data_IF_093489837080
#
_entry.id   IF_093489837080
#
_cell.length_a   1.000
_cell.length_b   1.000
_cell.length_c   1.000
_cell.angle_alpha   90.00
_cell.angle_beta   90.00
_cell.angle_gamma   90.00
#
_symmetry.space_group_name_H-M   'P 1'
#
loop_
_entity.id
_entity.type
_entity.pdbx_description
1 polymer ?
#
# COMPACT_ATOMS: atom_id res chain seq x y z
N UNK A 1 -13.68 -9.34 2.98
CA UNK A 1 -13.00 -10.02 4.52
C UNK A 1 -12.28 -11.29 4.54
N UNK A 2 -12.12 -12.16 3.26
CA UNK A 2 -11.22 -12.89 2.78
C UNK A 2 -9.96 -12.69 2.80
N UNK A 3 -9.28 -11.72 2.04
CA UNK A 3 -8.55 -11.28 1.92
C UNK A 3 -7.67 -10.58 2.81
N UNK A 4 -8.52 -9.89 3.88
CA UNK A 4 -7.84 -9.78 5.37
C UNK A 4 -7.42 -11.06 6.24
N UNK A 5 -8.22 -11.64 6.04
CA UNK A 5 -7.93 -13.54 6.59
C UNK A 5 -6.68 -13.60 6.25
N UNK A 6 -6.72 -13.51 4.74
CA UNK A 6 -5.41 -14.45 4.23
C UNK A 6 -4.13 -13.49 4.20
N UNK A 7 -4.30 -11.81 5.09
CA UNK A 7 -3.00 -11.46 5.68
C UNK A 7 -3.23 -10.17 4.84
N UNK A 8 -4.13 -9.72 4.41
CA UNK A 8 -4.26 -8.13 3.69
C UNK A 8 -4.30 -7.10 5.21
N UNK A 9 -3.26 -6.22 5.46
CA UNK A 9 -3.08 -5.48 6.92
C UNK A 9 -3.76 -4.60 6.54
N UNK A 10 -4.07 -3.71 4.80
CA UNK A 10 -4.48 -2.35 4.60
C UNK A 10 -5.67 -2.26 3.32
N UNK A 11 -6.39 -1.61 3.47
CA UNK A 11 -7.34 -1.80 2.23
C UNK A 11 -7.80 -0.58 1.99
N UNK A 12 -7.05 -0.26 0.86
CA UNK A 12 -7.59 1.18 -0.27
C UNK A 12 -9.07 1.42 -0.78
N UNK A 13 -10.04 1.99 -0.35
CA UNK A 13 -11.22 2.05 -1.40
C UNK A 13 -11.27 2.91 -2.50
N UNK A 14 -11.19 2.62 -3.47
CA UNK A 14 -11.03 3.35 -4.69
C UNK A 14 -12.63 3.20 -5.98
N UNK A 15 -12.85 4.27 -5.54
CA UNK A 15 -14.11 3.64 -6.44
C UNK A 15 -14.54 5.03 -7.53
N UNK A 16 -13.55 5.40 -8.53
CA UNK A 16 -14.12 6.82 -8.95
C UNK A 16 -14.91 6.67 -9.48
N UNK A 17 -15.59 5.77 -10.20
CA UNK A 17 -17.25 5.40 -11.35
C UNK A 17 -18.47 6.02 -10.03
N UNK A 18 -18.23 5.92 -8.79
CA UNK A 18 -19.28 6.54 -7.81
C UNK A 18 -19.48 7.14 -7.36
N UNK A 19 -20.27 8.24 -7.32
CA UNK A 19 -20.69 9.81 -6.71
C UNK A 19 -20.40 9.38 -5.45
N UNK A 20 -20.03 10.79 -4.87
CA UNK A 20 -18.93 10.88 -3.48
C UNK A 20 -20.37 10.17 -2.37
N UNK A 21 -21.74 10.23 -2.38
CA UNK A 21 -22.60 9.51 -1.48
C UNK A 21 -22.28 8.29 -1.39
N UNK A 22 -22.14 7.57 -2.40
CA UNK A 22 -22.08 6.24 -2.83
C UNK A 22 -20.87 5.44 -2.65
N UNK A 23 -19.77 6.44 -2.94
CA UNK A 23 -18.13 6.41 -2.40
C UNK A 23 -18.14 6.22 -0.75
N UNK A 24 -18.75 7.29 -0.13
CA UNK A 24 -18.94 7.29 1.54
C UNK A 24 -19.28 5.91 2.02
N UNK A 25 -20.96 5.80 1.45
CA UNK A 25 -21.53 4.68 2.01
C UNK A 25 -21.00 3.08 1.47
N UNK A 26 -20.02 3.09 0.44
CA UNK A 26 -19.51 1.62 0.41
C UNK A 26 -18.13 2.16 1.37
N UNK A 27 -17.29 3.07 1.45
CA UNK A 27 -16.03 3.44 2.61
C UNK A 27 -16.69 2.87 3.79
N UNK A 28 -17.60 3.18 4.46
CA UNK A 28 -18.05 2.72 5.63
C UNK A 28 -18.76 1.04 5.61
N UNK A 29 -19.43 0.81 5.08
CA UNK A 29 -19.46 -0.47 4.58
C UNK A 29 -18.16 -1.58 5.20
N UNK A 30 -17.13 -0.88 4.27
CA UNK A 30 -15.64 -1.67 4.29
C UNK A 30 -14.98 -1.53 5.50
N UNK A 31 -15.40 -0.14 6.29
CA UNK A 31 -14.96 -0.03 7.56
C UNK A 31 -15.49 -0.96 8.49
N UNK A 32 -16.95 -1.44 8.39
CA UNK A 32 -17.82 -2.12 9.24
C UNK A 32 -17.04 -3.06 9.45
N UNK A 33 -16.84 -3.82 7.76
CA UNK A 33 -16.87 -5.46 7.66
C UNK A 33 -15.49 -5.97 8.24
N UNK A 34 -14.39 -4.76 8.16
CA UNK A 34 -13.14 -4.81 8.45
C UNK A 34 -12.88 -4.76 9.90
N UNK A 35 -13.32 -4.22 10.15
CA UNK A 35 -13.10 -4.07 11.72
C UNK A 35 -11.88 -3.51 12.25
N UNK A 36 -11.48 -4.14 13.07
CA UNK A 36 -10.44 -3.97 13.57
C UNK A 36 -9.22 -4.91 13.10
N UNK A 37 -9.44 -5.92 12.19
CA UNK A 37 -8.60 -6.67 11.44
C UNK A 37 -7.30 -5.87 10.45
N UNK A 38 -7.01 -5.14 10.39
CA UNK A 38 -7.14 -4.17 9.17
C UNK A 38 -7.66 -2.91 8.75
N UNK A 39 -6.41 -1.57 8.61
CA UNK A 39 -6.65 -0.44 7.97
C UNK A 39 -7.38 -0.37 6.90
N UNK A 40 -8.37 0.73 6.92
CA UNK A 40 -9.05 1.17 6.09
C UNK A 40 -8.82 2.64 5.29
N UNK A 41 -7.94 2.86 3.92
CA UNK A 41 -7.79 4.70 3.73
C UNK A 41 -8.65 4.66 2.58
N UNK A 42 -9.55 5.56 2.38
CA UNK A 42 -10.05 6.45 1.14
C UNK A 42 -9.26 6.96 0.36
N UNK A 43 -9.39 6.56 -0.80
CA UNK A 43 -8.34 7.41 -2.20
C UNK A 43 -9.10 8.59 -2.53
N UNK A 44 -7.87 9.76 -2.18
CA UNK A 44 -8.02 10.75 -2.96
C UNK A 44 -8.87 11.77 -2.20
N UNK A 45 -9.84 11.49 -0.90
CA UNK A 45 -11.09 12.28 -0.21
C UNK A 45 -10.81 12.34 0.82
N UNK A 46 -10.22 13.44 1.69
CA UNK A 46 -10.32 13.05 2.43
C UNK A 46 -11.91 13.88 3.51
N UNK A 47 -12.84 14.27 3.08
CA UNK A 47 -13.85 14.08 3.54
C UNK A 47 -14.82 13.05 3.83
N UNK A 48 -14.63 12.08 2.78
CA UNK A 48 -15.03 10.94 2.68
C UNK A 48 -14.30 10.11 3.43
N UNK A 49 -13.21 9.99 3.55
CA UNK A 49 -12.55 9.60 4.72
C UNK A 49 -12.84 9.66 6.11
N UNK A 50 -13.09 10.70 6.29
CA UNK A 50 -13.43 11.39 7.80
C UNK A 50 -14.92 10.61 8.11
N UNK A 51 -16.15 11.08 7.18
CA UNK A 51 -17.45 10.52 7.02
C UNK A 51 -17.87 9.22 7.29
N UNK A 52 -16.51 8.49 6.43
CA UNK A 52 -16.50 6.99 6.73
C UNK A 52 -16.20 6.18 8.12
N UNK A 53 -15.45 6.80 8.95
CA UNK A 53 -15.19 6.54 10.04
C UNK A 53 -13.45 5.50 9.11
N UNK A 54 -12.75 6.01 8.23
CA UNK A 54 -11.79 5.38 7.50
C UNK A 54 -10.47 5.78 8.73
N UNK A 55 -9.99 4.59 8.63
CA UNK A 55 -8.33 5.00 9.22
C UNK A 55 -7.67 6.08 8.64
N UNK A 56 -7.88 6.65 7.45
CA UNK A 56 -7.45 7.98 6.89
C UNK A 56 -7.76 7.85 5.62
N UNK A 57 -6.45 8.80 4.77
CA UNK A 57 -6.78 8.96 3.20
C UNK A 57 -5.26 8.06 2.85
N UNK A 58 -5.55 7.87 1.24
CA UNK A 58 -4.26 8.04 0.13
C UNK A 58 -4.69 9.21 -0.82
N UNK A 59 -3.39 9.82 -1.09
CA UNK A 59 -3.92 10.68 -2.07
C UNK A 59 -3.37 10.55 -3.52
N UNK A 60 -3.55 10.53 -4.46
CA UNK A 60 -3.04 10.76 -6.08
C UNK A 60 -1.87 11.42 -5.89
N UNK A 61 -0.66 10.97 -6.60
CA UNK A 61 0.40 12.34 -6.68
C UNK A 61 0.12 13.30 -6.82
N UNK A 62 -1.47 13.84 -8.23
CA UNK A 62 -1.70 15.32 -8.41
C UNK A 62 -3.32 14.95 -7.19
N UNK A 63 -3.35 16.30 -6.74
CA UNK A 63 -4.97 16.53 -5.83
C UNK A 63 -4.31 17.21 -4.60
N UNK A 64 -5.46 17.20 -3.85
CA UNK A 64 -4.87 17.46 -2.37
C UNK A 64 -3.81 17.51 -1.33
N UNK A 65 -3.28 18.15 -1.08
CA UNK A 65 -1.65 18.35 -0.15
C UNK A 65 -2.32 17.53 1.10
N UNK A 66 -0.83 17.27 1.26
CA UNK A 66 -1.04 16.27 2.49
C UNK A 66 -1.01 17.44 3.75
N UNK A 67 -0.39 18.42 3.79
CA UNK A 67 -0.81 19.18 4.85
C UNK A 67 -1.96 19.88 4.92
N UNK A 68 -3.01 19.99 3.98
CA UNK A 68 -4.46 20.17 4.23
C UNK A 68 -4.78 18.52 4.78
N UNK A 69 -4.52 17.61 3.86
CA UNK A 69 -5.57 16.32 4.39
C UNK A 69 -4.74 15.97 6.18
N UNK A 70 -3.94 16.31 6.64
CA UNK A 70 -3.49 16.92 7.78
C UNK A 70 -4.24 17.44 8.59
N UNK A 71 -4.45 18.67 8.25
CA UNK A 71 -5.04 19.44 9.19
C UNK A 71 -7.08 19.28 9.43
N UNK A 72 -6.81 18.74 8.36
CA UNK A 72 -8.71 18.11 8.14
C UNK A 72 -8.72 17.22 9.08
N UNK A 73 -7.96 16.43 9.09
CA UNK A 73 -8.04 14.75 9.39
C UNK A 73 -7.50 14.19 10.96
N UNK A 74 -6.56 15.30 11.27
CA UNK A 74 -5.75 15.66 12.02
C UNK A 74 -4.96 14.42 12.26
N UNK A 75 -3.98 14.68 14.05
CA UNK A 75 -2.66 14.09 13.90
C UNK A 75 -2.64 12.76 13.47
N UNK A 76 -3.43 11.96 13.91
CA UNK A 76 -3.63 10.59 14.50
C UNK A 76 -4.32 9.69 13.31
N UNK A 77 -4.41 10.69 11.87
CA UNK A 77 -4.88 9.98 10.48
C UNK A 77 -3.42 9.36 9.85
N UNK A 78 -4.05 8.06 8.89
CA UNK A 78 -2.82 7.74 8.14
C UNK A 78 -3.22 8.47 6.72
N UNK A 79 -2.17 9.17 6.55
CA UNK A 79 -2.12 9.91 4.83
C UNK A 79 -0.76 9.11 4.06
N UNK A 80 -1.00 8.61 2.99
CA UNK A 80 0.06 8.00 2.20
C UNK A 80 -0.22 8.57 1.18
N UNK A 81 0.74 8.68 0.31
CA UNK A 81 0.78 9.42 -1.09
C UNK A 81 1.30 8.40 -2.28
N UNK A 82 0.65 8.51 -2.99
CA UNK A 82 1.14 8.07 -4.91
C UNK A 82 2.08 8.78 -4.97
N UNK A 83 3.16 8.40 -5.69
CA UNK A 83 4.71 8.81 -6.43
C UNK A 83 5.11 8.27 -7.05
N UNK A 84 5.92 9.07 -8.32
CA UNK A 84 6.16 8.01 -9.06
C UNK A 84 7.91 8.41 -9.40
N UNK A 85 8.53 9.23 -8.89
CA UNK A 85 10.18 9.50 -8.68
C UNK A 85 10.83 9.61 -7.59
N UNK A 86 11.98 8.94 -6.85
CA UNK A 86 12.94 9.30 -6.10
C UNK A 86 12.51 10.75 -5.31
N UNK A 87 12.42 11.97 -6.25
CA UNK A 87 12.38 13.25 -5.28
C UNK A 87 10.77 13.60 -5.00
N UNK A 88 9.77 13.03 -5.75
CA UNK A 88 8.47 12.96 -5.36
C UNK A 88 8.26 12.61 -4.08
N UNK A 89 9.20 11.35 -3.73
CA UNK A 89 9.34 10.32 -2.37
C UNK A 89 9.60 11.43 -1.06
N UNK A 90 10.99 12.04 -1.14
CA UNK A 90 11.55 13.02 -0.42
C UNK A 90 10.76 13.86 -0.16
N UNK A 91 9.90 14.66 -1.02
CA UNK A 91 9.07 15.75 -0.98
C UNK A 91 7.85 15.60 0.10
N UNK A 92 6.90 14.12 -0.48
CA UNK A 92 5.96 13.86 -0.01
C UNK A 92 6.29 13.53 1.96
N UNK A 93 7.57 12.42 2.26
CA UNK A 93 7.98 12.46 3.48
C UNK A 93 7.99 14.00 3.97
N UNK A 94 8.56 15.14 3.51
CA UNK A 94 8.98 16.17 4.33
C UNK A 94 7.28 17.08 4.49
N UNK A 95 6.61 16.72 3.36
CA UNK A 95 5.21 17.38 3.63
C UNK A 95 4.21 16.44 5.01
N UNK A 96 4.72 15.50 5.42
CA UNK A 96 4.20 14.67 5.98
C UNK A 96 3.14 13.77 6.32
N UNK A 97 3.60 12.81 4.90
CA UNK A 97 2.89 11.44 4.50
C UNK A 97 3.54 10.56 5.48
N UNK A 98 2.68 9.42 6.16
CA UNK A 98 2.91 8.33 6.74
C UNK A 98 3.76 7.20 6.01
N UNK A 99 2.86 7.24 5.20
CA UNK A 99 3.80 5.98 4.14
C UNK A 99 3.84 6.51 1.93
N UNK A 100 4.30 6.11 1.44
CA UNK A 100 4.12 6.25 0.19
C UNK A 100 3.61 5.19 -0.49
N UNK A 101 3.25 5.09 -1.76
CA UNK A 101 2.74 4.20 -2.69
C UNK A 101 4.09 4.24 -3.88
N UNK A 102 4.89 3.73 -4.45
CA UNK A 102 5.83 3.99 -5.36
C UNK A 102 5.84 3.56 -6.04
N UNK A 103 5.50 3.76 -7.64
CA UNK A 103 4.91 2.76 -9.07
C UNK A 103 5.20 3.78 -10.16
N UNK A 104 4.82 3.05 -10.82
CA UNK A 104 4.33 1.45 -11.66
C UNK A 104 5.89 0.79 -11.78
N UNK A 105 5.79 -0.22 -11.12
CA UNK A 105 6.79 -1.15 -10.34
C UNK A 105 7.49 -2.24 -12.11
N UNK A 106 6.01 -2.73 -12.36
CA UNK A 106 6.21 -3.45 -13.64
C UNK A 106 4.85 -3.47 -14.27
N UNK A 107 4.81 -3.31 -15.19
CA UNK A 107 3.56 -3.40 -17.04
C UNK A 107 2.51 -3.96 -15.84
N UNK A 108 1.72 -3.13 -15.88
CA UNK A 108 0.59 -3.27 -15.15
C UNK A 108 -0.79 -2.75 -16.42
N UNK A 109 -2.15 -3.99 -16.08
CA UNK A 109 -3.15 -3.31 -16.86
C UNK A 109 -3.95 -2.10 -16.55
N UNK A 110 -3.54 -1.72 -15.52
CA UNK A 110 -4.36 -0.64 -14.78
C UNK A 110 -3.59 0.66 -15.22
N UNK A 111 -2.30 0.63 -15.55
CA UNK A 111 -1.36 1.76 -16.66
C UNK A 111 -0.76 1.20 -17.27
N UNK A 112 -1.48 1.50 -18.81
CA UNK A 112 -0.95 0.70 -19.90
C UNK A 112 0.29 1.63 -20.60
N UNK A 113 0.08 3.09 -19.72
CA UNK A 113 1.53 4.50 -20.47
C UNK A 113 2.62 3.60 -20.45
N UNK A 114 3.19 2.69 -20.36
CA UNK A 114 4.64 2.00 -20.58
C UNK A 114 5.79 2.22 -20.07
N UNK A 115 5.67 3.13 -19.13
CA UNK A 115 6.53 3.96 -18.27
C UNK A 115 6.90 3.04 -16.72
N UNK A 116 7.69 2.08 -16.53
CA UNK A 116 7.97 1.72 -15.34
C UNK A 116 9.09 1.75 -14.74
N UNK A 117 9.30 1.89 -13.08
CA UNK A 117 10.49 2.73 -12.75
C UNK A 117 10.93 1.72 -12.20
N UNK A 118 11.07 0.15 -12.32
CA UNK A 118 11.41 -0.94 -12.33
C UNK A 118 11.60 -0.78 -10.72
N UNK A 119 12.64 -2.08 -10.19
CA UNK A 119 13.07 -2.18 -8.99
C UNK A 119 14.25 -1.34 -8.74
N UNK A 120 14.61 -0.76 -9.32
CA UNK A 120 15.73 0.64 -9.64
C UNK A 120 15.41 1.53 -8.44
N UNK A 121 14.01 2.32 -9.12
CA UNK A 121 13.27 3.24 -8.23
C UNK A 121 13.34 2.55 -6.90
N UNK A 122 12.67 1.65 -6.70
CA UNK A 122 12.16 0.95 -5.21
C UNK A 122 13.21 1.42 -4.61
N UNK A 123 14.47 0.52 -5.42
CA UNK A 123 15.91 0.88 -4.27
C UNK A 123 15.85 1.91 -4.07
N UNK A 124 15.91 2.95 -5.30
CA UNK A 124 16.58 4.45 -4.56
C UNK A 124 15.75 5.03 -4.21
N UNK A 125 14.33 4.97 -4.20
CA UNK A 125 13.26 5.52 -2.90
C UNK A 125 13.16 5.04 -1.75
N UNK A 126 13.44 3.74 -1.54
CA UNK A 126 13.75 2.78 -0.43
C UNK A 126 14.73 3.63 0.47
N UNK A 127 15.66 3.90 -0.15
CA UNK A 127 17.13 4.27 0.36
C UNK A 127 17.12 5.91 0.95
N UNK A 128 16.04 6.42 0.19
CA UNK A 128 15.47 8.60 0.48
C UNK A 128 14.93 9.03 1.44
N UNK A 129 14.33 7.78 1.94
CA UNK A 129 12.96 7.96 3.02
C UNK A 129 13.52 7.21 4.34
N UNK A 130 12.66 7.99 5.19
CA UNK A 130 12.93 6.79 6.13
C UNK A 130 11.11 6.54 6.41
N UNK A 131 9.78 7.07 5.68
CA UNK A 131 8.51 6.21 5.91
C UNK A 131 8.59 5.57 5.26
N UNK A 132 7.56 4.30 5.36
CA UNK A 132 6.98 3.03 4.62
C UNK A 132 7.20 3.40 3.36
N UNK A 133 8.18 2.51 2.10
CA UNK A 133 7.42 3.09 0.84
C UNK A 133 7.37 1.21 0.18
N UNK A 134 6.07 1.30 -0.34
CA UNK A 134 5.11 0.64 -0.83
C UNK A 134 5.18 0.25 -1.87
N UNK A 135 5.69 -0.99 -2.56
CA UNK A 135 5.53 -1.09 -4.21
C UNK A 135 4.62 -1.11 -4.78
N UNK A 136 4.16 -0.73 -6.22
CA UNK A 136 2.62 -0.74 -6.55
C UNK A 136 2.94 -1.30 -8.32
N UNK A 137 2.00 -1.86 -9.08
CA UNK A 137 1.93 -1.87 -10.39
C UNK A 137 2.68 -3.06 -10.81
N UNK A 138 1.69 -3.68 -11.15
CA UNK A 138 2.24 -5.25 -11.85
C UNK A 138 2.76 -6.24 -10.90
N UNK A 139 2.29 -6.02 -9.49
CA UNK A 139 3.15 -7.16 -8.40
C UNK A 139 2.38 -8.07 -8.42
N UNK A 140 2.86 -9.94 -8.08
CA UNK A 140 1.80 -10.75 -8.16
C UNK A 140 3.21 -11.32 -7.15
N UNK A 141 2.58 -12.80 -6.72
CA UNK A 141 3.41 -13.88 -6.29
C UNK A 141 4.89 -14.17 -6.47
N UNK A 142 4.89 -14.03 -8.05
CA UNK A 142 5.92 -14.71 -8.69
C UNK A 142 6.70 -13.83 -8.55
N UNK A 143 6.86 -11.78 -8.82
CA UNK A 143 7.88 -11.02 -8.44
C UNK A 143 7.65 -9.82 -7.34
N UNK A 144 6.89 -10.76 -6.34
CA UNK A 144 6.79 -9.43 -4.38
C UNK A 144 8.43 -9.85 -4.42
N UNK A 145 8.43 -11.20 -3.94
CA UNK A 145 10.29 -11.58 -3.38
C UNK A 145 11.64 -10.34 -4.09
N UNK A 146 11.13 -9.92 -5.01
CA UNK A 146 12.04 -9.11 -5.79
C UNK A 146 12.08 -7.43 -5.54
N UNK A 147 10.77 -7.06 -5.04
CA UNK A 147 9.57 -5.95 -4.53
C UNK A 147 10.59 -5.39 -3.30
N UNK A 148 10.30 -7.01 -2.54
CA UNK A 148 10.76 -6.96 -1.19
C UNK A 148 12.52 -6.47 -0.83
N UNK A 149 13.27 -7.06 -1.93
CA UNK A 149 14.73 -7.41 -1.50
C UNK A 149 15.34 -6.09 -2.28
N UNK A 150 14.49 -5.50 -3.20
CA UNK A 150 14.72 -3.69 -3.34
C UNK A 150 14.43 -3.01 -2.12
N UNK A 151 13.96 -3.03 -0.68
CA UNK A 151 13.44 -2.65 -0.02
C UNK A 151 12.32 -1.91 0.55
N UNK A 152 11.74 -2.59 -0.26
CA UNK A 152 10.17 -2.05 -0.13
C UNK A 152 9.69 -2.21 1.25
N UNK A 153 8.92 -1.78 2.01
CA UNK A 153 8.35 -2.47 3.42
C UNK A 153 7.38 -3.05 3.12
N UNK A 154 6.69 -3.16 2.13
CA UNK A 154 5.23 -3.94 1.23
C UNK A 154 5.25 -3.51 0.03
N UNK A 155 4.07 -4.40 -0.19
CA UNK A 155 3.14 -4.09 -1.84
C UNK A 155 1.50 -3.87 -1.66
N UNK A 156 1.37 -2.88 -2.86
CA UNK A 156 -0.21 -2.92 -2.92
C UNK A 156 -0.60 -3.62 -4.03
N UNK A 157 -1.22 -4.55 -4.19
CA UNK A 157 -2.12 -4.74 -5.24
C UNK A 157 -3.54 -4.87 -5.77
N UNK A 158 -3.92 -5.37 -6.54
CA UNK A 158 -5.11 -5.24 -7.33
C UNK A 158 -5.75 -6.74 -7.78
N UNK A 159 -5.38 -6.77 -9.16
CA UNK A 159 -5.72 -8.06 -10.04
C UNK A 159 -5.03 -9.25 -9.14
N UNK A 160 -4.06 -9.56 -9.08
CA UNK A 160 -3.32 -10.10 -7.83
C UNK A 160 -4.56 -10.99 -6.92
N UNK A 161 -5.20 -10.56 -6.35
CA UNK A 161 -6.15 -10.59 -5.18
C UNK A 161 -7.40 -10.43 -5.30
N UNK A 162 -7.92 -9.49 -5.89
CA UNK A 162 -9.43 -8.95 -6.44
C UNK A 162 -10.06 -9.85 -7.79
N UNK A 163 -9.06 -10.23 -9.00
CA UNK A 163 -9.84 -11.40 -9.66
C UNK A 163 -9.24 -12.76 -9.87
N UNK A 164 -8.56 -13.08 -8.60
CA UNK A 164 -8.59 -14.62 -8.02
C UNK A 164 -9.82 -14.92 -7.47
N UNK A 165 -10.45 -16.46 -8.13
CA UNK A 165 -11.49 -17.09 -7.51
C UNK A 165 -11.91 -17.32 -6.09
N UNK A 166 -10.72 -17.17 -5.26
CA UNK A 166 -10.16 -17.29 -4.11
C UNK A 166 -8.87 -16.24 -3.59
N UNK A 167 -9.98 -15.11 -2.94
CA UNK A 167 -9.11 -14.06 -2.91
C UNK A 167 -7.87 -14.39 -0.96
N UNK A 168 -8.55 -15.41 -0.55
CA UNK A 168 -8.02 -15.60 0.62
C UNK A 168 -6.64 -16.25 0.37
N UNK A 169 -6.89 -17.19 -0.37
CA UNK A 169 -5.58 -18.36 -0.64
C UNK A 169 -4.38 -16.89 -1.46
N UNK A 170 -5.15 -16.43 -2.49
CA UNK A 170 -4.50 -15.30 -2.86
C UNK A 170 -3.63 -14.53 -2.23
N UNK A 171 -4.06 -14.13 -1.37
CA UNK A 171 -3.70 -12.91 -0.36
C UNK A 171 -2.51 -13.76 0.43
N UNK A 172 -2.86 -14.95 0.96
CA UNK A 172 -1.81 -15.80 1.79
C UNK A 172 -0.18 -16.31 1.41
N UNK A 173 -1.05 -16.58 -0.51
CA UNK A 173 0.37 -17.02 -1.22
C UNK A 173 1.40 -15.59 -1.43
N UNK A 174 0.80 -14.64 -1.60
CA UNK A 174 1.36 -13.39 -1.51
C UNK A 174 2.11 -13.11 -0.30
N UNK A 175 1.42 -13.21 0.43
CA UNK A 175 1.92 -12.58 1.83
C UNK A 175 3.47 -13.72 2.28
N UNK A 176 2.96 -14.85 2.01
CA UNK A 176 3.88 -16.29 1.89
C UNK A 176 5.40 -15.81 1.11
N UNK A 177 5.25 -15.16 0.05
CA UNK A 177 6.20 -15.16 -1.18
C UNK A 177 6.87 -13.90 -0.70
N UNK A 178 6.44 -12.42 -0.21
CA UNK A 178 6.98 -11.35 0.73
C UNK A 178 7.66 -12.15 1.83
N UNK A 179 7.96 -12.97 3.28
CA UNK A 179 8.25 -13.30 3.69
C UNK A 179 9.26 -14.53 3.77
N UNK A 180 8.96 -15.50 2.58
CA UNK A 180 10.22 -16.20 1.66
C UNK A 180 11.72 -16.30 1.73
N UNK A 181 12.47 -15.90 2.61
CA UNK A 181 13.92 -15.75 2.51
C UNK A 181 14.66 -15.23 3.70
N UNK A 182 13.97 -14.60 4.73
CA UNK A 182 14.87 -14.93 6.19
C UNK A 182 14.61 -16.25 6.51
N UNK A 183 15.77 -17.24 6.16
CA UNK A 183 16.03 -18.58 6.85
C UNK A 183 16.77 -17.46 7.99
N UNK A 184 16.68 -17.65 9.10
CA UNK A 184 17.11 -17.39 10.66
C UNK A 184 18.09 -18.69 10.10
N UNK A 185 19.14 -18.48 10.48
CA UNK A 185 20.86 -18.84 11.10
C UNK A 185 20.53 -19.23 12.03
N UNK A 186 20.05 -20.05 12.19
CA UNK A 186 20.20 -20.73 13.16
C UNK A 186 21.66 -20.86 13.90
N UNK A 187 21.85 -19.62 15.15
CA UNK A 187 23.08 -19.26 15.70
C UNK A 187 23.60 -21.41 16.19
N UNK A 188 23.90 -21.78 15.78
CA UNK A 188 24.33 -23.07 16.98
C UNK A 188 25.40 -22.62 17.78
N UNK A 189 24.71 -23.49 18.88
CA UNK A 189 25.60 -23.38 20.56
C UNK A 189 27.09 -24.23 20.25
N UNK A 190 28.00 -23.23 19.86
CA UNK A 190 29.11 -24.16 19.95
C UNK A 190 29.08 -24.40 21.22
N UNK A 191 28.76 -25.52 22.15
CA UNK A 191 29.47 -26.06 23.40
C UNK A 191 30.92 -25.91 23.55
N UNK A 192 31.32 -25.25 24.42
CA UNK A 192 32.80 -25.20 25.06
C UNK A 192 32.38 -26.63 26.08
N UNK A 193 33.82 -27.29 25.65
CA UNK A 193 34.48 -28.11 26.78
C UNK A 193 35.62 -27.32 27.62
#
# INVERSE_FOLDING_TARGET
>A
MSSVRGGVNLVQVRAKLLSPKRQQALATKIVDLVGVHAQVVVNGDPEIAKASGATGVHLPEEGSSINDARAFLGHSALIGKSVHSTNAAVKAERDGADYIYFGTVFDSLSHPSGHTNGLTGVIKSSNAVSIPVIGIGGINSENVRSVMNAGASGVAVISAIIRRRDSYRAARTLKQAMSGGRSVAAYGTSKIE
#
